data_IF_788447505940
#
_entry.id   IF_788447505940
#
_cell.length_a   1.000
_cell.length_b   1.000
_cell.length_c   1.000
_cell.angle_alpha   90.00
_cell.angle_beta   90.00
_cell.angle_gamma   90.00
#
_symmetry.space_group_name_H-M   'P 1'
#
loop_
_entity.id
_entity.type
_entity.pdbx_description
1 polymer ?
#
# COMPACT_ATOMS: atom_id res chain seq x y z
N UNK A 1 5.81 27.45 12.68
CA UNK A 1 4.97 26.48 11.99
C UNK A 1 6.29 25.86 11.27
N UNK A 2 6.29 24.79 11.39
CA UNK A 2 5.66 23.31 11.44
C UNK A 2 7.35 22.24 11.66
N UNK A 3 6.78 22.04 12.96
CA UNK A 3 8.24 21.00 13.25
C UNK A 3 7.89 19.96 13.66
N UNK A 4 5.97 18.72 13.59
CA UNK A 4 5.42 18.28 14.52
C UNK A 4 5.21 18.11 13.80
N UNK A 5 5.53 17.25 12.11
CA UNK A 5 4.73 16.17 11.51
C UNK A 5 5.71 14.87 11.08
N UNK A 6 6.83 14.39 11.86
CA UNK A 6 7.67 13.78 11.97
C UNK A 6 7.82 12.74 12.47
N UNK A 7 6.97 13.14 13.55
CA UNK A 7 6.54 11.58 14.43
C UNK A 7 6.26 10.36 13.82
N UNK A 8 4.94 10.90 13.03
CA UNK A 8 3.87 10.29 12.37
C UNK A 8 4.59 9.30 11.24
N UNK A 9 5.38 10.08 10.37
CA UNK A 9 5.66 9.06 9.12
C UNK A 9 6.84 8.24 9.80
N UNK A 10 7.85 8.55 11.08
CA UNK A 10 8.83 7.21 10.87
C UNK A 10 7.72 5.96 11.51
N UNK A 11 6.71 5.86 12.29
CA UNK A 11 6.02 5.10 12.67
C UNK A 11 5.36 4.12 11.45
N UNK A 12 4.95 5.00 10.44
CA UNK A 12 4.50 4.37 9.19
C UNK A 12 5.31 3.86 8.47
N UNK A 13 6.75 4.07 8.22
CA UNK A 13 7.40 3.22 7.99
C UNK A 13 7.90 2.39 7.75
N UNK A 14 7.90 2.17 9.41
CA UNK A 14 8.03 1.10 10.36
C UNK A 14 7.33 -0.05 10.25
N UNK A 15 5.71 0.09 9.96
CA UNK A 15 4.75 -0.67 10.03
C UNK A 15 4.43 -1.46 8.56
N UNK A 16 5.20 -0.33 7.59
CA UNK A 16 5.61 -1.04 6.38
C UNK A 16 6.18 -1.69 5.74
N UNK A 17 7.37 -1.87 7.11
CA UNK A 17 8.38 -2.62 6.77
C UNK A 17 8.67 -4.16 7.07
N UNK A 18 7.50 -4.23 8.03
CA UNK A 18 7.26 -5.75 8.98
C UNK A 18 6.17 -6.32 8.35
N UNK A 19 5.36 -5.53 7.15
CA UNK A 19 4.81 -6.21 6.41
C UNK A 19 5.60 -6.63 4.89
N UNK A 20 5.44 -7.64 4.36
CA UNK A 20 6.16 -8.04 3.21
C UNK A 20 4.94 -7.76 2.16
N UNK A 21 5.95 -6.91 0.61
CA UNK A 21 5.04 -6.32 -0.24
C UNK A 21 3.81 -7.26 -0.76
N UNK A 22 3.90 -8.35 -0.79
CA UNK A 22 2.33 -9.18 -1.55
C UNK A 22 1.42 -8.61 -0.11
N UNK A 23 1.52 -9.22 1.50
CA UNK A 23 0.80 -8.70 2.17
C UNK A 23 -0.29 -7.56 1.91
N UNK A 24 1.11 -6.30 1.90
CA UNK A 24 0.31 -4.73 1.64
C UNK A 24 -0.21 -5.08 0.05
N UNK A 25 0.19 -5.25 -0.91
CA UNK A 25 -0.94 -4.97 -1.89
C UNK A 25 -2.38 -6.09 -1.89
N UNK A 26 -2.45 -7.08 -0.95
CA UNK A 26 -3.50 -8.11 -1.02
C UNK A 26 -4.38 -6.90 0.16
N UNK A 27 -4.07 -6.56 1.26
CA UNK A 27 -4.84 -5.96 2.00
C UNK A 27 -5.22 -4.78 1.14
N UNK A 28 -4.51 -3.92 0.54
CA UNK A 28 -5.06 -2.94 -0.69
C UNK A 28 -5.88 -3.09 -1.25
N UNK A 29 -6.12 -4.79 -2.27
CA UNK A 29 -6.65 -5.19 -2.96
C UNK A 29 -7.92 -5.44 -2.84
N UNK A 30 -8.00 -5.63 -1.52
CA UNK A 30 -9.38 -6.37 -0.28
C UNK A 30 -10.00 -5.25 -0.40
N UNK A 31 -9.33 -4.03 0.00
CA UNK A 31 -10.38 -2.78 0.73
C UNK A 31 -10.74 -1.93 -0.71
N UNK A 32 -10.11 -1.80 -2.02
CA UNK A 32 -10.58 -1.53 -3.06
C UNK A 32 -11.82 -2.43 -3.93
N UNK A 33 -11.94 -3.44 -3.16
CA UNK A 33 -12.74 -4.38 -3.63
C UNK A 33 -13.79 -4.40 -2.71
N UNK A 34 -13.98 -4.06 -1.57
CA UNK A 34 -15.09 -4.01 -0.56
C UNK A 34 -15.47 -2.80 -0.81
N UNK A 35 -15.33 -1.51 -0.44
CA UNK A 35 -15.39 -0.09 -1.21
C UNK A 35 -16.51 -0.20 -2.86
N UNK A 36 -16.24 -1.24 -3.24
CA UNK A 36 -17.19 -0.92 -4.53
C UNK A 36 -18.26 -2.72 -3.91
N UNK A 37 -17.99 -3.12 -3.00
CA UNK A 37 -19.12 -4.50 -2.53
C UNK A 37 -18.58 -5.91 -3.50
N UNK A 38 -17.44 -5.85 -3.83
CA UNK A 38 -16.88 -6.96 -4.43
C UNK A 38 -17.29 -7.18 -5.46
N UNK A 39 -17.53 -5.87 -6.48
CA UNK A 39 -17.98 -6.30 -7.66
C UNK A 39 -16.85 -7.49 -8.83
N UNK A 40 -17.64 -8.43 -9.32
CA UNK A 40 -16.95 -9.40 -10.32
C UNK A 40 -15.93 -8.96 -11.67
N UNK A 41 -15.36 -9.41 -11.53
CA UNK A 41 -14.60 -9.39 -12.95
C UNK A 41 -13.54 -7.40 -12.48
N UNK A 42 -13.42 -7.43 -11.23
CA UNK A 42 -12.40 -6.13 -11.02
C UNK A 42 -11.24 -6.49 -10.16
N UNK A 43 -11.62 -7.55 -9.55
CA UNK A 43 -10.25 -8.73 -8.79
C UNK A 43 -8.83 -7.88 -9.38
N UNK A 44 -8.69 -8.55 -10.58
CA UNK A 44 -7.29 -8.27 -10.77
C UNK A 44 -7.01 -6.59 -11.49
N UNK A 45 -7.68 -5.76 -11.48
CA UNK A 45 -7.86 -4.30 -11.61
C UNK A 45 -7.59 -3.41 -10.45
N UNK A 46 -8.00 -4.49 -9.42
CA UNK A 46 -7.25 -3.69 -8.18
C UNK A 46 -6.28 -3.96 -7.20
N UNK A 47 -5.85 -5.88 -7.77
CA UNK A 47 -4.39 -5.99 -7.63
C UNK A 47 -3.30 -4.99 -7.97
N UNK A 48 -4.03 -4.81 -9.46
CA UNK A 48 -2.98 -4.37 -10.32
C UNK A 48 -2.59 -2.64 -9.93
N UNK A 49 -3.81 -1.71 -9.22
CA UNK A 49 -4.01 -0.88 -8.91
C UNK A 49 -3.22 -0.86 -7.44
N UNK A 50 -3.34 -1.51 -6.34
CA UNK A 50 -2.55 -2.01 -5.26
C UNK A 50 -0.85 -1.96 -5.20
N UNK A 51 -0.70 -2.68 -6.54
CA UNK A 51 0.79 -3.08 -6.03
C UNK A 51 1.39 -2.07 -6.85
N UNK A 52 0.99 -1.25 -7.49
CA UNK A 52 1.30 0.18 -7.81
C UNK A 52 2.00 1.00 -6.69
N UNK A 53 -0.12 1.18 -6.18
CA UNK A 53 0.39 2.27 -4.82
C UNK A 53 1.25 1.65 -3.69
N UNK A 54 1.79 0.16 -3.71
CA UNK A 54 2.53 0.01 -2.58
C UNK A 54 3.94 0.04 -2.91
N UNK A 55 4.17 -0.21 -4.60
CA UNK A 55 5.10 -0.26 -4.89
C UNK A 55 6.23 1.59 -4.77
N UNK A 56 5.30 2.85 -5.38
CA UNK A 56 5.58 4.14 -4.67
C UNK A 56 5.60 4.37 -3.15
N UNK A 57 5.08 3.50 -2.40
CA UNK A 57 5.06 3.87 -0.97
C UNK A 57 6.29 3.18 -0.42
N UNK A 58 7.00 1.96 -1.04
CA UNK A 58 8.00 1.11 -0.90
C UNK A 58 9.05 1.59 -1.09
N UNK A 59 8.82 2.56 -2.11
CA UNK A 59 9.96 3.16 -3.24
C UNK A 59 10.57 2.25 -3.30
N UNK A 60 10.53 1.31 -4.58
CA UNK A 60 10.84 1.17 -5.75
C UNK A 60 12.54 0.40 -4.81
N UNK A 61 12.62 -0.71 -4.65
CA UNK A 61 13.74 -1.34 -3.82
C UNK A 61 14.80 -1.65 -5.26
N UNK A 62 15.21 -0.71 -5.96
CA UNK A 62 15.61 -1.43 -7.93
C UNK A 62 17.16 -0.71 -7.66
N UNK A 63 18.06 -0.75 -7.07
CA UNK A 63 19.10 -0.35 -7.58
C UNK A 63 19.98 0.68 -7.22
N UNK A 64 20.73 0.34 -5.80
CA UNK A 64 22.05 1.06 -6.21
C UNK A 64 23.14 0.36 -5.02
#
# INVERSE_FOLDING_TARGET
MTHEMSRLALFHDFALHLKGRRQMIAESAYFKAEQRGFAPGRALDDWLQAEREIDEVLGHPTGN
#
